data_IF_391757233445
#
_entry.id   IF_391757233445
#
_cell.length_a   1.000
_cell.length_b   1.000
_cell.length_c   1.000
_cell.angle_alpha   90.00
_cell.angle_beta   90.00
_cell.angle_gamma   90.00
#
_symmetry.space_group_name_H-M   'P 1'
#
loop_
_entity.id
_entity.type
_entity.pdbx_description
1 polymer ?
#
# COMPACT_ATOMS: atom_id res chain seq x y z
N UNK A 1 -3.70 7.95 18.35
CA UNK A 1 -2.64 7.78 17.50
C UNK A 1 -2.99 8.02 16.14
N UNK A 2 -2.21 8.40 15.32
CA UNK A 2 -2.54 8.40 13.86
C UNK A 2 -1.78 6.70 13.09
N UNK A 3 -2.42 6.46 12.39
CA UNK A 3 -2.43 4.96 11.36
C UNK A 3 -1.78 5.85 10.10
N UNK A 4 -0.45 5.31 9.32
CA UNK A 4 -0.57 5.71 8.16
C UNK A 4 -0.85 4.05 7.20
N UNK A 5 -1.27 4.37 6.34
CA UNK A 5 -1.57 3.37 5.33
C UNK A 5 -1.04 3.79 3.76
N UNK A 6 -0.26 2.49 3.18
CA UNK A 6 -0.21 2.54 1.69
C UNK A 6 -1.21 2.56 0.97
N UNK A 7 -1.29 2.44 -0.13
CA UNK A 7 -2.82 2.30 -0.98
C UNK A 7 -2.57 1.10 -1.80
N UNK A 8 -1.11 0.96 -2.62
CA UNK A 8 -1.32 -0.37 -3.50
C UNK A 8 -0.45 -1.81 -3.05
N UNK A 9 -1.44 -3.11 -2.86
CA UNK A 9 -0.90 -3.34 -2.33
C UNK A 9 -1.01 -3.83 -0.84
N UNK A 10 -1.65 -2.72 -0.29
CA UNK A 10 -2.82 -2.65 0.95
C UNK A 10 -3.72 -2.95 1.10
N UNK A 11 -4.60 -1.79 0.55
CA UNK A 11 -6.07 -1.83 0.31
C UNK A 11 -5.95 -1.80 -1.55
N UNK A 12 -5.88 -1.46 -2.11
CA UNK A 12 -5.99 -1.30 -3.51
C UNK A 12 -5.42 -2.84 -4.10
N UNK A 13 -5.75 -3.42 -5.25
CA UNK A 13 -5.11 -4.71 -6.01
C UNK A 13 -4.42 -3.99 -7.08
N UNK A 14 -3.42 -3.00 -6.73
CA UNK A 14 -2.38 -2.79 -7.71
C UNK A 14 -1.77 -4.33 -8.83
N UNK A 15 -1.57 -5.70 -8.43
CA UNK A 15 -0.68 -6.36 -8.80
C UNK A 15 -1.67 -7.34 -9.70
N UNK A 16 -2.92 -7.47 -9.05
CA UNK A 16 -4.65 -8.23 -10.30
C UNK A 16 -4.25 -7.37 -11.23
N UNK A 17 -4.22 -5.58 -11.19
CA UNK A 17 -4.87 -5.13 -12.59
C UNK A 17 -3.49 -4.73 -13.32
N UNK A 18 -2.07 -4.85 -12.67
CA UNK A 18 -0.95 -4.62 -13.79
C UNK A 18 -0.51 -5.69 -14.17
N UNK A 19 -0.29 -6.82 -13.79
CA UNK A 19 -0.78 -8.44 -14.19
C UNK A 19 -1.22 -8.40 -15.26
N UNK A 20 -2.90 -8.24 -15.69
CA UNK A 20 -3.75 -7.77 -16.74
C UNK A 20 -3.00 -7.09 -17.84
N UNK A 21 -2.64 -6.01 -17.40
CA UNK A 21 -2.44 -4.96 -18.53
C UNK A 21 -0.64 -5.31 -18.87
N UNK A 22 -0.22 -6.39 -18.69
CA UNK A 22 1.29 -7.20 -19.17
C UNK A 22 0.65 -7.74 -19.92
N UNK A 23 -0.18 -9.12 -19.50
CA UNK A 23 -0.87 -9.60 -20.67
C UNK A 23 -1.29 -9.07 -21.60
N UNK A 24 -2.34 -8.44 -21.64
CA UNK A 24 -2.64 -7.43 -22.31
C UNK A 24 -1.53 -7.34 -23.75
N UNK A 25 -0.61 -7.04 -23.34
CA UNK A 25 0.35 -6.07 -23.86
C UNK A 25 1.44 -7.00 -24.12
N UNK A 26 1.92 -8.17 -23.61
CA UNK A 26 2.74 -9.05 -23.70
C UNK A 26 2.30 -10.25 -24.95
N UNK A 27 0.88 -10.34 -24.88
CA UNK A 27 -0.24 -11.88 -25.65
C UNK A 27 0.14 -13.34 -24.89
N UNK A 28 1.25 -13.31 -24.23
CA UNK A 28 2.21 -14.68 -23.59
C UNK A 28 0.93 -15.20 -22.70
N UNK A 29 -0.48 -15.14 -22.60
CA UNK A 29 -1.54 -15.55 -22.14
C UNK A 29 -1.76 -15.04 -20.61
N UNK A 30 -2.20 -15.92 -19.57
CA UNK A 30 -2.51 -15.04 -17.92
C UNK A 30 -1.30 -15.23 -17.31
N UNK A 31 -1.18 -14.05 -16.58
CA UNK A 31 0.54 -14.12 -15.60
C UNK A 31 -0.64 -14.23 -13.81
N UNK A 32 -0.51 -15.56 -13.13
CA UNK A 32 -0.76 -16.21 -12.09
C UNK A 32 -0.01 -15.37 -11.21
N UNK A 33 -0.90 -14.63 -9.82
CA UNK A 33 -0.23 -13.22 -8.82
C UNK A 33 0.19 -14.35 -8.70
N UNK A 34 0.57 -15.67 -8.32
CA UNK A 34 1.51 -16.37 -7.48
C UNK A 34 2.86 -17.11 -7.75
N UNK A 35 2.80 -16.80 -8.97
CA UNK A 35 4.20 -16.69 -9.49
C UNK A 35 5.29 -15.38 -9.62
N UNK A 36 4.70 -14.36 -8.87
CA UNK A 36 5.65 -12.76 -9.19
C UNK A 36 5.96 -13.40 -7.51
N UNK A 37 7.22 -13.44 -7.27
CA UNK A 37 7.86 -13.54 -6.01
C UNK A 37 8.73 -12.20 -5.78
N UNK A 38 9.37 -11.26 -6.63
CA UNK A 38 9.63 -10.04 -6.60
C UNK A 38 9.14 -8.75 -6.84
N UNK A 39 9.14 -7.94 -6.12
CA UNK A 39 8.26 -6.93 -6.10
C UNK A 39 8.65 -6.29 -7.76
N UNK A 40 9.46 -6.19 -8.31
CA UNK A 40 9.80 -5.83 -9.41
C UNK A 40 10.27 -6.73 -10.99
N UNK A 41 9.47 -7.71 -10.28
CA UNK A 41 9.18 -9.08 -11.74
C UNK A 41 10.43 -9.65 -11.93
N UNK A 42 11.78 -9.59 -11.18
CA UNK A 42 13.29 -9.40 -11.74
C UNK A 42 13.27 -11.12 -11.80
N UNK A 43 12.20 -11.62 -10.85
CA UNK A 43 12.63 -13.33 -10.85
C UNK A 43 11.87 -14.52 -12.01
N UNK A 44 10.75 -13.28 -12.86
CA UNK A 44 9.67 -14.18 -13.89
C UNK A 44 10.63 -14.40 -15.29
N UNK A 45 10.40 -15.38 -15.64
CA UNK A 45 11.06 -15.60 -17.11
C UNK A 45 10.93 -15.34 -18.27
N UNK A 46 9.59 -14.10 -18.52
CA UNK A 46 9.46 -13.85 -19.51
C UNK A 46 8.96 -11.82 -19.04
N UNK A 47 8.94 -11.47 -17.43
CA UNK A 47 8.82 -10.17 -17.53
C UNK A 47 10.54 -9.76 -16.97
N UNK A 48 11.04 -9.17 -18.26
CA UNK A 48 12.41 -8.44 -17.92
C UNK A 48 12.10 -6.54 -17.91
N UNK A 49 13.14 -6.23 -16.75
CA UNK A 49 12.62 -4.65 -15.94
C UNK A 49 12.65 -3.80 -16.95
N UNK A 50 12.83 -3.62 -18.29
CA UNK A 50 12.90 -3.05 -19.47
C UNK A 50 10.65 -2.86 -19.62
N UNK A 51 10.54 -4.31 -19.55
CA UNK A 51 8.81 -4.37 -20.08
C UNK A 51 8.67 -3.59 -18.91
N UNK A 52 9.18 -4.10 -17.87
CA UNK A 52 7.69 -3.88 -16.34
C UNK A 52 8.23 -2.33 -16.49
N UNK A 53 8.80 -1.64 -16.84
CA UNK A 53 9.42 -0.10 -16.42
C UNK A 53 8.23 0.67 -17.68
N UNK A 54 8.35 -0.03 -19.01
CA UNK A 54 8.06 0.79 -19.99
C UNK A 54 5.99 0.79 -19.52
N UNK A 55 5.80 -0.35 -18.99
CA UNK A 55 4.47 -0.67 -18.52
C UNK A 55 4.15 0.61 -16.99
N UNK A 56 4.80 0.20 -16.27
CA UNK A 56 4.59 1.01 -15.03
C UNK A 56 4.61 2.74 -15.54
N UNK A 57 5.40 3.41 -16.11
CA UNK A 57 5.26 4.07 -17.19
C UNK A 57 3.75 4.69 -17.82
N UNK A 58 3.25 3.99 -18.74
CA UNK A 58 2.46 3.83 -19.27
C UNK A 58 1.09 3.95 -18.65
N UNK A 59 1.12 3.34 -17.54
CA UNK A 59 0.16 3.11 -15.75
C UNK A 59 0.04 4.46 -15.22
N UNK A 60 1.33 4.78 -14.81
CA UNK A 60 1.25 6.18 -14.42
C UNK A 60 0.77 7.48 -14.92
N UNK A 61 0.87 7.56 -16.43
CA UNK A 61 -0.06 8.43 -16.83
C UNK A 61 -1.01 7.75 -17.17
N UNK A 62 -1.93 7.23 -16.75
CA UNK A 62 -3.38 6.20 -16.99
C UNK A 62 -4.31 6.83 -16.22
N UNK A 63 -5.19 7.84 -15.47
CA UNK A 63 -5.87 7.75 -14.71
C UNK A 63 -7.22 6.72 -14.09
N UNK A 64 -7.56 5.94 -15.32
CA UNK A 64 -8.20 5.36 -15.11
C UNK A 64 -7.96 3.97 -15.26
N UNK A 65 -6.53 3.39 -15.07
CA UNK A 65 -6.00 2.63 -14.69
C UNK A 65 -6.22 2.79 -13.00
N UNK A 66 -5.63 3.73 -12.64
CA UNK A 66 -6.20 4.11 -10.65
C UNK A 66 -7.26 4.04 -10.15
N UNK A 67 -8.21 4.50 -10.77
CA UNK A 67 -9.76 4.68 -10.65
C UNK A 67 -10.34 2.96 -10.56
N UNK A 68 -9.91 2.59 -11.46
CA UNK A 68 -10.42 0.76 -11.57
C UNK A 68 -10.00 0.08 -11.04
N UNK A 69 -8.99 0.19 -9.81
CA UNK A 69 -8.44 -0.90 -9.01
C UNK A 69 -9.16 -1.20 -8.46
N UNK A 70 -9.45 -2.68 -8.28
CA UNK A 70 -10.35 -3.18 -6.72
C UNK A 70 -9.74 -3.38 -5.89
N UNK A 71 -10.53 -3.31 -4.47
CA UNK A 71 -10.26 -3.08 -3.04
C UNK A 71 -9.85 -4.53 -2.84
N UNK A 72 -8.42 -4.50 -1.55
CA UNK A 72 -8.18 -5.43 -1.04
C UNK A 72 -8.55 -6.16 -0.12
N UNK A 73 -9.69 -5.40 0.58
CA UNK A 73 -10.18 -5.05 2.14
C UNK A 73 -11.58 -5.04 2.07
N UNK A 74 -12.07 -6.06 2.70
CA UNK A 74 -13.53 -5.84 3.00
C UNK A 74 -14.57 -4.41 3.25
N UNK A 75 -15.93 -4.43 3.32
CA UNK A 75 -16.59 -3.34 3.60
C UNK A 75 -16.81 -2.98 4.46
N UNK A 76 -16.17 -4.15 5.70
CA UNK A 76 -16.61 -3.65 6.85
C UNK A 76 -14.99 -3.35 7.59
N UNK A 77 -14.09 -3.72 6.84
CA UNK A 77 -12.42 -3.17 6.96
C UNK A 77 -12.95 -1.67 6.88
N UNK A 78 -13.35 -1.25 5.57
CA UNK A 78 -13.57 0.12 5.05
C UNK A 78 -14.43 1.51 6.10
N UNK A 79 -15.66 0.48 6.67
CA UNK A 79 -16.07 1.39 7.56
C UNK A 79 -15.37 1.48 8.85
N UNK A 80 -14.83 0.72 9.50
CA UNK A 80 -13.63 0.81 10.63
C UNK A 80 -12.11 1.67 9.88
N UNK A 81 -11.97 1.88 9.22
CA UNK A 81 -11.11 2.86 8.57
C UNK A 81 -11.90 4.42 8.54
N UNK A 82 -12.83 4.41 8.10
CA UNK A 82 -13.73 5.49 7.95
C UNK A 82 -13.88 6.08 9.56
N UNK A 83 -14.29 5.62 10.35
CA UNK A 83 -14.44 5.89 11.92
C UNK A 83 -13.03 6.74 12.32
N UNK A 84 -11.72 6.00 11.60
CA UNK A 84 -10.03 6.79 11.38
C UNK A 84 -10.02 7.81 11.27
N UNK A 85 -11.09 8.11 9.66
CA UNK A 85 -10.87 9.13 9.00
C UNK A 85 -11.50 10.25 9.42
N UNK A 86 -13.10 10.14 10.45
CA UNK A 86 -13.48 10.80 10.95
C UNK A 86 -12.73 11.69 11.72
N UNK A 87 -12.28 10.94 12.68
CA UNK A 87 -11.38 11.39 13.72
C UNK A 87 -9.99 11.91 13.58
N UNK A 88 -9.58 11.94 11.92
CA UNK A 88 -8.52 12.57 11.26
C UNK A 88 -7.03 11.91 12.43
N UNK A 89 -7.28 10.42 12.21
CA UNK A 89 -6.30 8.95 12.46
C UNK A 89 -6.17 8.38 11.53
N UNK A 90 -6.28 8.27 10.46
CA UNK A 90 -6.11 7.60 8.95
C UNK A 90 -5.16 8.51 8.27
N UNK A 91 -3.91 8.35 7.79
CA UNK A 91 -3.61 8.99 6.28
C UNK A 91 -2.84 7.86 5.68
N UNK A 92 -2.85 8.27 4.19
CA UNK A 92 -2.22 7.55 3.13
C UNK A 92 -1.30 7.99 2.91
N UNK A 93 -0.48 7.01 2.62
CA UNK A 93 1.25 7.14 2.27
C UNK A 93 1.57 6.69 1.12
N UNK A 94 1.43 7.17 -0.30
CA UNK A 94 1.95 6.53 -1.34
C UNK A 94 2.88 6.82 -1.96
N UNK A 95 3.44 5.99 -3.27
CA UNK A 95 4.64 6.20 -4.28
C UNK A 95 3.71 6.51 -5.65
N UNK A 96 2.42 6.57 -5.47
CA UNK A 96 1.80 6.97 -7.11
C UNK A 96 2.64 8.57 -7.49
N UNK A 97 2.83 8.15 -8.67
CA UNK A 97 3.70 9.29 -9.33
C UNK A 97 2.83 10.44 -10.01
N UNK A 98 3.09 11.77 -9.11
CA UNK A 98 2.17 12.72 -9.88
C UNK A 98 2.83 12.93 -11.22
N UNK A 99 2.03 13.46 -12.05
CA UNK A 99 1.69 13.43 -13.48
C UNK A 99 1.25 15.25 -13.67
N UNK A 100 1.67 15.75 -14.85
CA UNK A 100 1.85 16.84 -15.21
C UNK A 100 -0.10 16.58 -15.82
N UNK A 101 -0.61 15.54 -16.44
CA UNK A 101 -1.60 15.36 -17.16
C UNK A 101 -2.81 15.40 -16.34
N UNK A 102 -2.82 14.62 -15.32
CA UNK A 102 -4.27 14.45 -14.64
C UNK A 102 -3.81 14.81 -13.09
N UNK A 103 -4.58 15.24 -12.09
CA UNK A 103 -4.43 14.73 -10.70
C UNK A 103 -4.56 13.32 -10.36
N UNK A 104 -3.42 12.98 -10.20
CA UNK A 104 -2.95 11.89 -8.95
C UNK A 104 -3.88 11.84 -7.94
N UNK A 105 -3.80 12.84 -6.96
CA UNK A 105 -4.70 13.25 -6.12
C UNK A 105 -6.05 13.35 -5.95
N UNK A 106 -6.77 13.79 -6.74
CA UNK A 106 -7.83 13.38 -7.05
C UNK A 106 -8.54 12.20 -7.44
N UNK A 107 -7.83 12.06 -8.35
CA UNK A 107 -7.76 10.37 -8.56
C UNK A 107 -7.95 9.63 -7.09
N UNK A 108 -6.94 9.55 -6.77
CA UNK A 108 -7.00 8.48 -5.22
C UNK A 108 -7.29 8.79 -4.47
N UNK A 109 -7.87 9.99 -3.86
CA UNK A 109 -9.03 10.47 -3.07
C UNK A 109 -10.11 10.27 -3.86
N UNK A 110 -10.61 10.23 -5.00
CA UNK A 110 -11.97 9.77 -5.23
C UNK A 110 -12.26 8.32 -5.62
N UNK A 111 -10.62 8.23 -5.45
CA UNK A 111 -11.38 6.15 -5.26
C UNK A 111 -11.29 5.95 -3.66
N UNK A 112 -11.01 6.19 -3.19
CA UNK A 112 -10.69 6.28 -1.54
C UNK A 112 -12.24 6.88 -1.15
N UNK A 113 -12.86 7.96 -1.68
CA UNK A 113 -14.35 8.29 -1.65
C UNK A 113 -15.29 7.17 -1.67
N UNK A 114 -14.61 6.78 -3.08
CA UNK A 114 -16.06 5.51 -3.55
C UNK A 114 -16.48 4.61 -2.35
N UNK A 115 -14.88 3.80 -1.95
CA UNK A 115 -14.44 3.47 -0.71
C UNK A 115 -14.90 3.21 0.34
N UNK A 116 -15.83 4.30 0.32
CA UNK A 116 -16.08 4.94 1.88
C UNK A 116 -15.68 5.97 2.81
N UNK A 117 -14.36 6.30 2.47
CA UNK A 117 -13.45 7.44 3.09
C UNK A 117 -13.99 8.72 2.55
N UNK A 118 -14.94 9.74 4.04
CA UNK A 118 -15.42 10.88 3.37
C UNK A 118 -14.48 11.93 3.30
N UNK A 119 -13.36 11.53 4.34
CA UNK A 119 -12.08 12.97 4.25
C UNK A 119 -10.39 12.58 3.98
N UNK A 120 -10.65 11.35 3.03
CA UNK A 120 -9.23 11.29 2.93
C UNK A 120 -8.42 11.88 2.46
N UNK A 121 -6.84 11.52 3.49
CA UNK A 121 -5.85 12.56 3.50
C UNK A 121 -4.73 12.09 2.68
N UNK A 122 -4.17 11.74 1.60
CA UNK A 122 -3.00 11.22 1.25
C UNK A 122 -1.81 11.75 1.12
N UNK A 123 -0.70 11.49 1.23
CA UNK A 123 0.63 12.09 0.69
C UNK A 123 0.82 10.90 -0.27
N UNK A 124 1.32 12.31 -0.97
CA UNK A 124 2.60 11.68 -2.23
C UNK A 124 4.15 11.98 -2.13
N UNK A 125 4.51 10.93 -2.21
CA UNK A 125 5.99 10.55 -1.72
C UNK A 125 6.84 9.91 -3.14
N UNK A 126 8.43 10.02 -3.70
CA UNK A 126 8.85 9.30 -4.19
C UNK A 126 9.79 8.84 -3.24
N UNK A 127 10.34 9.88 -2.05
CA UNK A 127 11.22 9.19 -1.86
C UNK A 127 10.94 8.09 -0.53
N UNK A 128 11.95 7.70 0.03
CA UNK A 128 11.79 6.21 1.13
C UNK A 128 10.50 7.53 2.33
N UNK A 129 9.86 6.44 2.97
CA UNK A 129 8.92 6.80 3.34
C UNK A 129 8.75 7.15 4.97
N UNK A 130 9.29 6.73 5.29
CA UNK A 130 9.73 6.62 7.53
C UNK A 130 10.00 8.25 7.59
N UNK A 131 10.92 8.87 7.30
CA UNK A 131 11.40 10.81 7.28
C UNK A 131 9.57 11.05 7.37
N UNK A 132 8.65 11.11 5.83
CA UNK A 132 7.40 11.03 5.98
C UNK A 132 6.50 10.61 7.28
N UNK A 133 6.66 9.17 7.23
CA UNK A 133 5.98 8.46 8.78
C UNK A 133 6.41 9.17 9.79
N UNK A 134 7.59 9.22 9.76
CA UNK A 134 7.97 9.90 11.42
C UNK A 134 7.53 11.59 11.46
N UNK A 135 7.56 12.33 10.60
CA UNK A 135 7.01 14.22 10.49
C UNK A 135 5.40 14.21 11.43
N UNK A 136 4.33 12.97 10.45
CA UNK A 136 3.33 12.92 10.64
C UNK A 136 3.16 12.77 11.95
N UNK A 137 4.10 11.91 12.23
CA UNK A 137 3.26 11.15 13.90
C UNK A 137 2.52 9.68 13.64
N UNK A 138 2.63 9.29 12.54
CA UNK A 138 2.46 8.35 12.58
C UNK A 138 2.92 7.20 13.58
N UNK A 139 1.64 6.20 14.06
CA UNK A 139 1.93 4.89 15.28
C UNK A 139 2.26 3.96 15.20
N UNK A 140 1.64 3.83 13.97
CA UNK A 140 0.82 2.29 13.29
C UNK A 140 1.64 2.49 11.82
N UNK A 141 2.48 1.89 10.94
CA UNK A 141 2.43 2.15 9.52
C UNK A 141 1.96 1.02 8.68
N UNK A 142 1.63 0.40 8.13
CA UNK A 142 1.39 -0.71 6.94
C UNK A 142 1.49 -0.50 5.46
N UNK A 143 2.40 -1.41 5.09
CA UNK A 143 3.10 -1.26 3.52
C UNK A 143 3.49 -3.02 3.37
N UNK A 144 3.31 -3.09 2.03
CA UNK A 144 3.69 -4.06 1.28
C UNK A 144 4.93 -4.50 1.20
N UNK A 145 5.64 -3.45 0.83
CA UNK A 145 6.86 -3.26 0.04
C UNK A 145 7.61 -3.34 1.48
N UNK A 146 8.73 -3.92 1.45
CA UNK A 146 9.67 -4.14 1.79
C UNK A 146 11.04 -3.35 2.55
N UNK A 147 10.92 -2.41 1.46
CA UNK A 147 12.23 -1.38 1.31
C UNK A 147 11.44 -0.49 2.49
N UNK A 148 10.26 -0.39 1.98
CA UNK A 148 9.33 0.73 2.75
C UNK A 148 9.04 0.71 4.40
N UNK A 149 8.70 -0.71 4.68
CA UNK A 149 8.76 -1.79 5.97
C UNK A 149 10.23 -1.02 6.61
N UNK A 150 11.32 -1.49 5.73
CA UNK A 150 12.46 -1.33 6.64
C UNK A 150 12.86 -0.12 7.14
N UNK A 151 12.68 1.33 5.79
CA UNK A 151 13.37 2.42 6.01
C UNK A 151 12.58 3.02 7.48
N UNK A 152 11.00 2.89 7.13
CA UNK A 152 10.25 3.46 8.23
C UNK A 152 10.29 2.51 10.12
N UNK A 153 10.83 1.09 9.67
CA UNK A 153 11.59 0.30 10.57
C UNK A 153 12.48 1.34 11.10
N UNK A 154 13.79 1.36 10.44
CA UNK A 154 14.98 2.25 11.09
C UNK A 154 14.31 3.46 11.76
N UNK A 155 13.98 4.30 11.02
CA UNK A 155 13.70 6.14 11.28
C UNK A 155 12.71 6.39 11.63
N UNK A 156 11.89 5.57 12.19
CA UNK A 156 10.61 6.34 13.05
C UNK A 156 10.47 5.03 14.64
N UNK A 157 9.67 5.38 15.07
CA UNK A 157 8.76 4.85 16.32
C UNK A 157 7.40 4.37 15.98
N UNK A 158 7.34 3.82 14.61
CA UNK A 158 6.17 3.47 14.42
C UNK A 158 5.99 2.10 14.48
N UNK A 159 5.15 1.07 15.31
CA UNK A 159 4.34 -0.19 14.22
C UNK A 159 4.81 -0.51 13.12
N UNK A 160 5.51 -1.37 12.62
CA UNK A 160 5.17 -1.43 11.23
C UNK A 160 4.75 -3.08 11.09
N UNK A 161 3.60 -2.67 10.39
CA UNK A 161 3.28 -3.91 9.91
C UNK A 161 3.08 -4.49 8.24
N UNK A 162 3.68 -5.92 8.20
CA UNK A 162 3.49 -5.69 6.46
C UNK A 162 2.59 -7.26 6.10
N UNK A 163 1.37 -6.60 5.00
CA UNK A 163 0.42 -8.01 4.94
C UNK A 163 1.64 -9.10 3.70
N UNK A 164 1.15 -9.99 4.34
CA UNK A 164 1.55 -11.26 3.54
C UNK A 164 1.26 -10.76 2.33
N UNK A 165 2.62 -11.17 1.19
CA UNK A 165 2.21 -11.07 -0.70
C UNK A 165 3.10 -12.01 -1.00
N UNK A 166 2.94 -12.63 -2.01
CA UNK A 166 3.92 -13.34 -2.58
C UNK A 166 5.40 -13.47 -3.19
N UNK A 167 5.58 -11.41 -3.33
CA UNK A 167 6.64 -11.07 -3.48
C UNK A 167 7.71 -10.36 -2.16
N UNK A 168 6.96 -10.88 -0.98
CA UNK A 168 7.45 -10.14 0.27
C UNK A 168 8.00 -10.95 1.45
N UNK A 169 7.81 -12.40 0.82
CA UNK A 169 7.68 -13.16 2.11
C UNK A 169 9.05 -13.70 2.73
N UNK A 170 10.36 -13.75 1.99
CA UNK A 170 11.53 -13.97 2.27
C UNK A 170 12.12 -12.41 3.00
N UNK A 171 11.25 -11.45 3.32
CA UNK A 171 11.70 -10.48 4.30
C UNK A 171 11.40 -10.65 5.56
N UNK A 172 12.78 -10.20 6.23
CA UNK A 172 12.48 -10.30 7.63
C UNK A 172 12.92 -8.98 8.10
N UNK A 173 12.42 -8.51 9.18
CA UNK A 173 13.14 -7.44 10.25
C UNK A 173 12.45 -7.60 11.37
N UNK A 174 13.49 -7.44 12.92
CA UNK A 174 13.24 -7.23 14.01
C UNK A 174 12.08 -6.65 14.52
N UNK A 175 11.66 -5.65 13.52
CA UNK A 175 10.71 -4.65 14.18
C UNK A 175 9.49 -3.97 13.07
N UNK A 176 9.44 -5.08 12.24
CA UNK A 176 7.87 -5.53 10.97
C UNK A 176 7.33 -6.74 11.30
N UNK A 177 6.28 -7.10 11.70
CA UNK A 177 5.29 -7.49 11.75
C UNK A 177 4.26 -8.21 10.57
N UNK A 178 4.79 -9.65 10.22
CA UNK A 178 3.96 -9.95 9.15
C UNK A 178 2.37 -10.57 9.61
N UNK A 179 1.22 -10.07 8.77
CA UNK A 179 0.35 -10.18 9.06
C UNK A 179 -0.82 -11.03 7.61
N UNK A 180 -1.68 -11.48 7.88
CA UNK A 180 -2.12 -12.02 6.99
C UNK A 180 -3.75 -11.55 6.84
N UNK A 181 -4.32 -11.38 7.23
CA UNK A 181 -5.52 -10.56 7.79
C UNK A 181 -5.37 -9.05 7.99
N UNK A 182 -6.06 -8.54 6.94
CA UNK A 182 -6.31 -6.61 6.96
C UNK A 182 -7.25 -6.98 8.86
N UNK A 183 -7.17 -7.53 9.05
CA UNK A 183 -8.57 -7.15 10.22
C UNK A 183 -7.02 -7.15 11.45
N UNK A 184 -6.46 -8.29 11.46
CA UNK A 184 -5.06 -7.75 12.58
C UNK A 184 -4.81 -6.27 12.83
N UNK A 185 -4.69 -5.30 11.76
CA UNK A 185 -4.39 -4.03 11.83
C UNK A 185 -5.25 -3.25 12.78
N UNK A 186 -6.04 -3.58 13.55
CA UNK A 186 -7.23 -3.24 14.37
C UNK A 186 -6.99 -3.55 15.82
N UNK A 187 -6.23 -4.99 15.67
CA UNK A 187 -5.87 -6.11 17.13
C UNK A 187 -4.70 -5.30 17.33
N UNK A 188 -4.22 -4.95 16.31
CA UNK A 188 -3.00 -4.06 16.85
C UNK A 188 -3.20 -2.78 17.47
N UNK A 189 -3.83 -1.97 16.65
CA UNK A 189 -4.42 -0.96 17.23
C UNK A 189 -5.20 -0.48 18.69
N UNK A 190 -5.67 -1.07 19.39
CA UNK A 190 -6.24 -1.80 20.41
C UNK A 190 -5.15 -2.03 20.93
N UNK A 191 -4.31 -3.11 21.42
CA UNK A 191 -3.16 -3.16 21.71
C UNK A 191 -2.30 -1.98 21.99
N UNK A 192 -1.78 -0.74 20.79
CA UNK A 192 -1.21 0.24 21.05
C UNK A 192 -2.31 1.19 22.29
N UNK A 193 -3.81 1.20 22.13
CA UNK A 193 -3.97 1.74 22.81
C UNK A 193 -5.28 1.40 24.57
N UNK A 194 -4.24 -0.20 24.75
CA UNK A 194 -4.41 0.15 26.03
C UNK A 194 -3.05 0.48 26.98
N UNK A 195 -3.35 0.28 28.23
CA UNK A 195 -2.43 1.38 29.10
C UNK A 195 -1.74 0.22 29.47
N UNK A 196 -0.34 0.29 29.73
CA UNK A 196 0.75 -0.63 29.95
C UNK A 196 0.06 -0.46 31.80
N UNK A 197 -0.19 -1.97 32.16
CA UNK A 197 0.06 -2.29 33.50
C UNK A 197 1.13 -0.78 34.47
N UNK A 198 1.07 -0.01 35.10
CA UNK A 198 2.74 0.73 35.90
C UNK A 198 2.91 -0.89 36.79
N UNK A 199 4.46 -0.69 37.03
CA UNK A 199 4.72 -1.73 37.63
C UNK A 199 4.92 -1.93 38.80
#
# INVERSE_FOLDING_TARGET
>A
MIVGLDIDGVVADFLSAFLKLLETRLGNGPIETETIRSFNFKDHPFLTEEIVWKCMEEVSYNPAFWENLSSLISLEDWSRLEELSRSAKLVFVTHRHVRETYSIDEVSSNWLRRHGISRPVVYFTQEPKGKLVQDLGVRLFMDDRYENCQEVAENSQALVLMPHRTYNQDFHHPRVQRIWSFQELFTHMEKLNTPKPCP
#
